data_IF_153517713858
#
_entry.id   IF_153517713858
#
_cell.length_a   1.000
_cell.length_b   1.000
_cell.length_c   1.000
_cell.angle_alpha   90.00
_cell.angle_beta   90.00
_cell.angle_gamma   90.00
#
_symmetry.space_group_name_H-M   'P 1'
#
loop_
_entity.id
_entity.type
_entity.pdbx_description
1 polymer ?
#
# COMPACT_ATOMS: atom_id res chain seq x y z
N UNK A 1 9.14 6.54 -7.96
CA UNK A 1 9.69 5.34 -8.03
C UNK A 1 10.94 5.10 -7.80
N UNK A 2 12.45 6.35 -7.72
CA UNK A 2 13.25 6.02 -7.45
C UNK A 2 13.42 5.45 -5.71
N UNK A 3 13.01 5.92 -4.56
CA UNK A 3 12.56 6.07 -2.94
C UNK A 3 12.80 4.24 -2.87
N UNK A 4 11.75 3.76 -3.48
CA UNK A 4 11.69 2.19 -2.84
C UNK A 4 12.82 1.47 -3.89
N UNK A 5 13.52 1.87 -5.03
CA UNK A 5 14.31 1.02 -5.64
C UNK A 5 15.88 1.55 -4.93
N UNK A 6 15.98 2.64 -4.30
CA UNK A 6 16.88 2.91 -3.44
C UNK A 6 17.05 2.23 -2.19
N UNK A 7 16.05 2.18 -1.28
CA UNK A 7 15.56 1.65 -0.44
C UNK A 7 16.44 0.15 -0.51
N UNK A 8 15.42 -0.48 -1.55
CA UNK A 8 15.57 -1.81 -2.00
C UNK A 8 15.25 -2.45 -3.23
N UNK A 9 16.31 -2.88 -4.02
CA UNK A 9 15.86 -3.58 -5.30
C UNK A 9 14.49 -4.44 -5.55
N UNK A 10 14.50 -5.35 -4.81
CA UNK A 10 13.16 -6.14 -5.00
C UNK A 10 12.08 -5.38 -4.92
N UNK A 11 11.98 -4.49 -3.93
CA UNK A 11 10.89 -3.59 -3.56
C UNK A 11 10.65 -2.43 -4.79
N UNK A 12 11.71 -2.22 -4.97
CA UNK A 12 11.70 -1.16 -6.38
C UNK A 12 11.07 -1.67 -7.53
N UNK A 13 11.62 -3.30 -7.57
CA UNK A 13 11.22 -3.77 -9.12
C UNK A 13 9.39 -4.31 -9.10
N UNK A 14 9.15 -4.28 -7.71
CA UNK A 14 7.73 -4.52 -7.72
C UNK A 14 6.59 -3.57 -7.75
N UNK A 15 7.16 -2.66 -7.01
CA UNK A 15 6.85 -1.26 -7.21
C UNK A 15 6.31 -0.78 -8.80
N UNK A 16 7.63 -0.87 -9.86
CA UNK A 16 7.95 -0.79 -11.29
C UNK A 16 6.22 -1.16 -11.86
N UNK A 17 6.46 -2.73 -11.57
CA UNK A 17 5.42 -3.83 -11.83
C UNK A 17 3.78 -3.21 -11.78
N UNK A 18 3.93 -2.92 -10.54
CA UNK A 18 2.48 -2.18 -10.42
C UNK A 18 2.09 -0.98 -11.40
N UNK A 19 3.37 0.14 -11.53
CA UNK A 19 3.05 1.67 -12.24
C UNK A 19 2.94 0.95 -13.47
N UNK A 20 3.72 0.01 -14.34
CA UNK A 20 3.67 -0.79 -15.37
C UNK A 20 2.59 -1.07 -16.03
N UNK A 21 1.80 -1.36 -15.17
CA UNK A 21 0.55 -2.60 -15.33
C UNK A 21 -0.92 -1.74 -14.97
N UNK A 22 -1.08 -1.20 -16.46
CA UNK A 22 -2.57 0.03 -15.97
C UNK A 22 -3.51 -0.55 -15.91
N UNK A 23 -3.72 -2.07 -15.61
CA UNK A 23 -4.95 -3.03 -15.32
C UNK A 23 -4.83 -3.08 -13.58
N UNK A 24 -3.66 -3.02 -13.14
CA UNK A 24 -3.61 -2.77 -11.76
C UNK A 24 -3.50 -1.66 -11.29
N UNK A 25 -3.32 -0.35 -11.86
CA UNK A 25 -3.06 1.12 -11.42
C UNK A 25 -3.55 1.94 -12.21
N UNK A 26 -4.64 2.65 -12.04
CA UNK A 26 -5.38 3.81 -12.89
C UNK A 26 -5.04 5.39 -11.68
N UNK A 27 -4.50 6.23 -12.71
CA UNK A 27 -4.33 7.00 -11.56
C UNK A 27 -5.42 8.29 -12.87
N UNK A 28 -5.96 9.17 -12.25
CA UNK A 28 -6.60 10.22 -12.43
C UNK A 28 -6.25 11.54 -11.82
N UNK A 29 -5.63 12.25 -13.39
CA UNK A 29 -5.23 13.24 -12.50
C UNK A 29 -6.23 14.30 -12.07
N UNK A 30 -6.34 14.88 -11.08
CA UNK A 30 -7.24 15.80 -10.50
C UNK A 30 -6.59 17.21 -9.69
N UNK A 31 -6.99 18.53 -10.00
CA UNK A 31 -6.54 19.81 -9.13
C UNK A 31 -7.28 19.27 -7.98
N UNK A 32 -8.26 19.44 -7.17
CA UNK A 32 -8.81 19.27 -6.27
C UNK A 32 -9.55 17.81 -6.02
N UNK A 33 -9.80 17.20 -5.08
CA UNK A 33 -10.45 15.68 -4.47
C UNK A 33 -11.83 15.48 -5.14
N UNK A 34 -11.98 15.24 -6.27
CA UNK A 34 -13.16 15.34 -6.79
C UNK A 34 -14.34 13.82 -6.07
N UNK A 35 -13.89 12.71 -6.18
CA UNK A 35 -14.44 11.58 -5.88
C UNK A 35 -13.49 11.68 -4.59
N UNK A 36 -12.65 11.62 -4.34
CA UNK A 36 -12.15 11.07 -2.99
C UNK A 36 -11.54 9.50 -3.47
N UNK A 37 -11.17 9.06 -4.91
CA UNK A 37 -11.22 8.03 -4.88
C UNK A 37 -9.40 7.54 -4.86
N UNK A 38 -9.08 7.19 -3.61
CA UNK A 38 -7.75 6.50 -3.35
C UNK A 38 -7.70 4.92 -2.47
N UNK A 39 -7.73 4.35 -3.22
CA UNK A 39 -7.69 2.82 -2.51
C UNK A 39 -7.34 1.55 -3.29
N UNK A 40 -6.49 1.35 -2.65
CA UNK A 40 -6.28 -0.21 -3.05
C UNK A 40 -7.28 -1.65 -2.97
N UNK A 41 -8.00 -2.35 -3.91
CA UNK A 41 -8.82 -3.51 -4.02
C UNK A 41 -7.85 -4.83 -4.27
N UNK A 42 -8.01 -5.63 -2.72
CA UNK A 42 -6.91 -6.99 -2.86
C UNK A 42 -7.91 -7.84 -4.07
N UNK A 43 -6.83 -8.65 -4.57
CA UNK A 43 -7.41 -9.74 -5.37
C UNK A 43 -8.35 -10.34 -4.70
N UNK A 44 -9.44 -10.51 -5.10
CA UNK A 44 -10.43 -11.54 -4.71
C UNK A 44 -11.06 -10.90 -3.72
N UNK A 45 -11.27 -9.64 -3.49
CA UNK A 45 -12.16 -8.94 -2.84
C UNK A 45 -13.51 -9.02 -3.26
N UNK A 46 -14.42 -9.43 -2.45
CA UNK A 46 -16.13 -9.75 -2.21
C UNK A 46 -16.60 -8.06 -1.96
N UNK A 47 -17.89 -8.02 -2.68
CA UNK A 47 -18.98 -6.99 -2.06
C UNK A 47 -18.99 -7.87 -0.73
N UNK A 48 -18.79 -8.82 -0.30
CA UNK A 48 -19.45 -9.40 0.98
C UNK A 48 -18.65 -9.03 1.98
N UNK A 49 -16.92 -9.00 1.49
CA UNK A 49 -15.71 -8.35 2.44
C UNK A 49 -15.91 -6.73 2.40
N UNK A 50 -16.05 -6.14 1.53
CA UNK A 50 -16.48 -4.86 1.71
C UNK A 50 -17.43 -4.11 2.94
N UNK A 51 -18.43 -5.23 2.93
CA UNK A 51 -20.10 -5.28 4.03
C UNK A 51 -18.80 -5.53 5.76
N UNK A 52 -18.15 -6.21 6.03
CA UNK A 52 -18.06 -7.27 7.02
C UNK A 52 -16.67 -6.77 7.31
N UNK A 53 -15.74 -6.34 6.68
CA UNK A 53 -14.45 -5.55 7.42
C UNK A 53 -14.15 -4.61 7.87
N UNK A 54 -15.09 -3.39 7.67
CA UNK A 54 -14.98 -2.28 8.15
C UNK A 54 -13.57 -1.65 7.42
N UNK A 55 -12.90 -2.00 6.46
CA UNK A 55 -11.58 -2.10 5.81
C UNK A 55 -12.05 -0.93 4.28
N UNK A 56 -11.43 0.03 4.82
CA UNK A 56 -11.32 0.62 3.71
C UNK A 56 -12.54 2.39 3.78
N UNK A 57 -13.33 2.28 5.01
CA UNK A 57 -14.64 3.07 4.88
C UNK A 57 -14.59 4.09 6.08
N UNK A 58 -13.90 4.89 6.48
CA UNK A 58 -14.46 5.83 7.03
C UNK A 58 -14.95 7.27 6.40
N UNK A 59 -14.62 7.29 5.05
CA UNK A 59 -14.88 8.42 4.51
C UNK A 59 -15.60 8.30 3.18
N UNK A 60 -16.31 7.59 2.64
CA UNK A 60 -16.81 7.02 1.17
C UNK A 60 -18.13 6.93 1.55
N UNK A 61 -19.08 7.58 1.35
CA UNK A 61 -20.49 7.78 0.42
C UNK A 61 -20.60 6.47 -0.24
N UNK A 62 -21.82 5.91 -0.47
CA UNK A 62 -21.94 4.68 -1.46
C UNK A 62 -21.55 4.87 -2.90
N UNK A 63 -20.18 4.95 -3.35
CA UNK A 63 -20.00 4.80 -4.55
C UNK A 63 -20.56 3.64 -5.40
N UNK A 64 -20.43 3.68 -6.54
CA UNK A 64 -20.94 2.27 -6.96
C UNK A 64 -20.12 0.85 -7.15
N UNK A 65 -19.58 0.50 -6.05
CA UNK A 65 -19.02 -0.45 -5.85
C UNK A 65 -18.92 -1.81 -6.46
N UNK A 66 -19.86 -1.74 -7.43
CA UNK A 66 -19.79 -3.05 -8.58
C UNK A 66 -19.32 -2.73 -9.78
N UNK A 67 -18.97 -1.68 -9.95
CA UNK A 67 -18.11 -1.20 -10.83
C UNK A 67 -16.31 -1.43 -10.98
N UNK A 68 -16.29 -1.11 -9.63
CA UNK A 68 -14.86 -1.38 -9.20
C UNK A 68 -14.13 -3.25 -9.18
N UNK A 69 -15.42 -3.48 -8.42
CA UNK A 69 -15.46 -5.21 -8.20
C UNK A 69 -15.94 -6.10 -9.79
N UNK A 70 -16.17 -5.43 -10.82
CA UNK A 70 -16.18 -5.82 -11.90
C UNK A 70 -14.98 -5.56 -12.49
N UNK A 71 -14.32 -4.16 -12.15
CA UNK A 71 -13.25 -3.97 -12.47
C UNK A 71 -11.93 -5.21 -12.15
N UNK A 72 -12.03 -5.99 -10.99
CA UNK A 72 -11.56 -7.33 -10.43
C UNK A 72 -12.36 -8.55 -10.43
N UNK A 73 -12.83 -8.26 -11.59
CA UNK A 73 -13.74 -9.31 -12.14
C UNK A 73 -12.81 -11.16 -12.14
N UNK A 74 -11.81 -10.74 -12.75
CA UNK A 74 -10.81 -11.66 -12.46
C UNK A 74 -9.96 -12.74 -10.88
N UNK A 75 -10.38 -11.19 -10.05
CA UNK A 75 -10.10 -11.86 -8.75
C UNK A 75 -8.04 -11.75 -8.99
N UNK A 76 -7.81 -11.83 -9.91
CA UNK A 76 -6.22 -12.44 -10.20
C UNK A 76 -5.19 -11.13 -9.42
N UNK A 77 -5.26 -10.03 -9.00
CA UNK A 77 -4.73 -9.20 -8.53
C UNK A 77 -5.25 -8.02 -7.49
N UNK A 78 -4.73 -7.23 -6.88
CA UNK A 78 -4.88 -6.34 -6.55
C UNK A 78 -4.71 -4.99 -7.37
N UNK A 79 -5.86 -3.67 -7.57
CA UNK A 79 -6.16 -2.69 -7.91
C UNK A 79 -6.62 -1.49 -7.18
N UNK A 80 -5.21 -0.45 -7.75
CA UNK A 80 -5.66 0.46 -7.13
C UNK A 80 -6.35 1.40 -8.39
N UNK A 81 -7.09 2.11 -7.51
CA UNK A 81 -7.47 3.82 -8.17
C UNK A 81 -7.24 4.44 -7.94
N UNK A 82 -6.42 5.33 -7.88
CA UNK A 82 -5.76 6.99 -7.58
C UNK A 82 -6.46 8.50 -7.83
N UNK A 83 -6.78 8.96 -6.99
CA UNK A 83 -7.12 10.35 -7.77
C UNK A 83 -5.32 11.08 -7.08
N UNK A 84 -4.81 11.46 -8.24
CA UNK A 84 -3.39 12.40 -7.94
C UNK A 84 -3.73 13.60 -7.61
N UNK A 85 -3.64 14.78 -6.79
CA UNK A 85 -3.86 16.32 -6.19
C UNK A 85 -2.58 16.84 -6.57
N UNK A 86 -1.43 16.71 -7.16
CA UNK A 86 0.21 17.16 -7.30
C UNK A 86 0.50 17.50 -6.01
N UNK A 87 0.01 16.80 -4.93
CA UNK A 87 0.49 17.32 -3.32
C UNK A 87 1.31 15.83 -2.70
N UNK A 88 2.06 16.83 -2.10
CA UNK A 88 2.95 15.52 -1.88
C UNK A 88 2.26 14.72 -0.59
N UNK A 89 1.48 15.21 -0.30
CA UNK A 89 -0.06 14.50 0.85
C UNK A 89 -0.22 13.34 -0.23
N UNK A 90 -0.78 13.38 -1.43
CA UNK A 90 -1.54 12.70 -2.30
C UNK A 90 -0.39 11.51 -2.87
N UNK A 91 1.30 12.17 -2.90
CA UNK A 91 2.45 11.21 -3.11
C UNK A 91 2.17 9.88 -1.91
N UNK A 92 2.08 10.40 -0.86
CA UNK A 92 2.21 9.51 0.47
C UNK A 92 1.11 8.63 0.24
N UNK A 93 -0.50 9.27 0.23
CA UNK A 93 -1.16 8.18 -0.36
C UNK A 93 -1.07 7.05 -1.00
N UNK A 94 -0.44 7.79 -2.40
CA UNK A 94 -0.16 6.65 -3.23
C UNK A 94 0.91 5.68 -2.70
N UNK A 95 1.63 5.82 -2.17
CA UNK A 95 2.82 4.98 -1.81
C UNK A 95 2.01 4.06 -0.37
N UNK A 96 0.67 4.32 -0.30
CA UNK A 96 -0.01 3.78 0.96
C UNK A 96 -0.59 2.66 0.09
N UNK A 97 -1.37 2.95 -0.63
CA UNK A 97 -2.00 2.37 -1.60
C UNK A 97 -1.13 1.00 -2.90
N UNK A 98 0.26 1.55 -3.02
CA UNK A 98 1.16 0.52 -3.44
C UNK A 98 1.72 -0.04 -2.39
N UNK A 99 1.72 0.05 -1.03
CA UNK A 99 2.16 -0.64 0.09
C UNK A 99 1.06 -2.12 -0.23
N UNK A 100 -0.60 -1.74 0.05
CA UNK A 100 -1.07 -2.94 0.13
C UNK A 100 -1.13 -3.72 -0.93
N UNK A 101 -1.11 -3.46 -2.39
CA UNK A 101 -1.19 -4.32 -3.74
C UNK A 101 0.47 -5.08 -3.32
N UNK A 102 1.61 -4.38 -2.98
CA UNK A 102 2.98 -5.13 -2.77
C UNK A 102 2.87 -6.45 -1.98
N UNK A 103 1.88 -5.76 -0.97
CA UNK A 103 1.72 -6.94 0.24
C UNK A 103 0.55 -8.23 0.00
N UNK A 104 -0.66 -7.73 -1.06
CA UNK A 104 -1.34 -8.68 -1.80
C UNK A 104 0.11 -9.83 -2.40
N UNK A 105 0.50 -9.39 -2.98
CA UNK A 105 1.66 -9.87 -3.68
C UNK A 105 2.30 -11.07 -3.54
N UNK A 106 2.59 -10.34 -2.05
CA UNK A 106 3.74 -11.39 -1.34
C UNK A 106 3.12 -12.16 -0.77
N UNK A 107 1.78 -12.31 -0.43
CA UNK A 107 0.74 -13.27 0.93
C UNK A 107 0.23 -14.03 -0.44
N UNK A 108 0.20 -13.62 -1.82
CA UNK A 108 -0.42 -14.52 -2.85
C UNK A 108 0.25 -15.76 -3.02
N UNK A 109 1.49 -15.28 -3.45
CA UNK A 109 2.92 -15.82 -3.05
C UNK A 109 3.30 -17.30 -2.49
N UNK A 110 2.79 -16.73 -1.20
CA UNK A 110 2.54 -17.99 -0.26
C UNK A 110 1.54 -18.73 -0.50
N UNK A 111 0.23 -18.56 -1.02
CA UNK A 111 -0.88 -18.82 -0.41
C UNK A 111 -1.87 -18.40 0.29
N UNK A 112 -1.91 -17.31 0.94
CA UNK A 112 -2.59 -16.29 2.00
C UNK A 112 -2.89 -15.65 0.91
N UNK A 113 -3.84 -14.25 1.91
CA UNK A 113 -5.15 -13.44 1.22
C UNK A 113 -5.12 -12.70 2.38
N UNK A 114 -5.35 -11.51 1.91
CA UNK A 114 -6.12 -10.55 2.68
C UNK A 114 -6.69 -10.41 3.87
N UNK A 115 -7.35 -11.82 3.94
CA UNK A 115 -8.40 -12.18 4.64
C UNK A 115 -7.87 -13.00 5.92
N UNK A 116 -6.69 -13.18 5.73
CA UNK A 116 -5.50 -14.19 6.81
C UNK A 116 -4.81 -13.50 7.87
N UNK A 117 -4.88 -11.52 7.39
CA UNK A 117 -4.50 -10.66 8.25
C UNK A 117 -5.48 -9.67 8.71
N UNK A 118 -5.48 -9.32 9.94
CA UNK A 118 -5.88 -8.40 11.03
C UNK A 118 -6.41 -6.73 10.10
N UNK A 119 -7.22 -6.46 10.11
CA UNK A 119 -7.26 -4.77 9.54
C UNK A 119 -5.93 -4.36 10.22
N UNK A 120 -5.37 -4.25 11.68
CA UNK A 120 -4.25 -3.53 11.51
C UNK A 120 -3.02 -3.91 11.15
N UNK A 121 -2.65 -5.02 11.05
CA UNK A 121 -1.48 -5.38 9.93
C UNK A 121 -1.39 -5.05 8.63
N UNK A 122 -3.04 -4.94 7.97
CA UNK A 122 -2.72 -4.23 6.70
C UNK A 122 -2.56 -3.46 6.55
N UNK A 123 -3.05 -2.18 7.17
CA UNK A 123 -2.38 -0.81 7.45
C UNK A 123 -0.96 -0.98 7.65
N UNK A 124 -0.55 -1.31 8.88
CA UNK A 124 0.85 -1.48 8.70
C UNK A 124 1.82 -1.63 7.41
N UNK A 125 1.26 -2.31 7.20
CA UNK A 125 2.27 -2.98 5.39
C UNK A 125 2.25 -1.68 4.84
N UNK A 126 1.16 -1.12 5.10
CA UNK A 126 0.81 0.08 3.75
C UNK A 126 1.27 1.18 4.38
N UNK A 127 1.23 1.66 5.63
CA UNK A 127 2.16 2.79 6.32
C UNK A 127 3.89 2.64 6.32
N UNK A 128 4.11 1.19 5.97
CA UNK A 128 6.03 0.75 5.98
C UNK A 128 5.96 1.27 4.68
N UNK A 129 5.28 1.02 3.55
CA UNK A 129 5.71 1.81 2.32
C UNK A 129 5.66 3.37 2.15
N UNK A 130 4.74 3.86 2.91
CA UNK A 130 4.81 5.33 2.73
C UNK A 130 5.63 5.62 3.60
N UNK A 131 6.00 5.16 4.68
CA UNK A 131 7.61 5.57 5.23
C UNK A 131 8.50 6.01 4.73
N UNK A 132 8.78 4.66 3.67
CA UNK A 132 9.72 4.81 3.08
C UNK A 132 9.84 5.98 1.95
N UNK A 133 8.63 6.25 1.93
CA UNK A 133 9.06 7.47 0.01
C UNK A 133 8.49 8.46 1.24
N UNK A 134 7.80 8.93 2.40
CA UNK A 134 8.00 10.01 3.18
C UNK A 134 9.25 10.30 3.46
N UNK A 135 10.03 9.83 4.06
CA UNK A 135 11.60 9.85 4.11
C UNK A 135 12.39 10.28 3.33
N UNK A 136 11.90 9.39 1.89
CA UNK A 136 12.64 10.46 1.04
C UNK A 136 12.21 11.93 0.34
N UNK A 137 10.97 12.31 0.54
CA UNK A 137 10.51 13.75 0.11
C UNK A 137 11.06 14.62 1.38
N UNK A 138 10.84 14.40 2.46
CA UNK A 138 11.04 14.82 3.79
C UNK A 138 11.98 13.68 5.06
N UNK A 139 13.12 13.75 4.84
CA UNK A 139 13.69 13.01 6.14
C UNK A 139 13.03 13.57 7.52
N UNK A 140 12.70 14.41 7.97
CA UNK A 140 12.32 14.51 9.11
C UNK A 140 10.69 14.44 9.13
N UNK A 141 10.25 13.77 8.24
CA UNK A 141 8.47 13.44 8.00
C UNK A 141 8.17 12.45 9.20
N UNK A 142 9.21 11.71 9.12
CA UNK A 142 9.42 9.82 10.27
C UNK A 142 10.03 10.60 11.34
N UNK A 143 10.29 11.47 11.54
CA UNK A 143 10.83 12.28 13.38
C UNK A 143 9.65 12.99 14.15
N UNK A 144 9.33 13.32 13.37
CA UNK A 144 7.54 14.07 14.05
C UNK A 144 6.49 13.21 14.54
N UNK A 145 6.34 12.69 15.59
CA UNK A 145 4.76 12.85 15.57
C UNK A 145 3.93 13.92 15.52
N UNK A 146 3.64 14.18 14.52
CA UNK A 146 2.16 15.21 14.39
C UNK A 146 1.47 15.11 15.14
N UNK A 147 0.61 15.06 16.54
CA UNK A 147 0.15 15.11 17.26
C UNK A 147 -1.32 15.48 16.54
N UNK A 148 -1.93 14.52 15.80
CA UNK A 148 -3.13 14.21 15.07
C UNK A 148 -4.01 14.92 16.40
N UNK A 149 -4.84 15.61 15.90
CA UNK A 149 -6.38 16.05 16.97
C UNK A 149 -7.76 15.85 16.35
N UNK A 150 -8.23 14.46 16.65
CA UNK A 150 -9.18 14.39 15.68
C UNK A 150 -10.38 14.94 15.99
N UNK A 151 -11.35 15.00 15.11
CA UNK A 151 -12.65 16.07 15.25
C UNK A 151 -13.96 15.71 16.00
N UNK A 152 -13.82 14.31 16.73
CA UNK A 152 -14.94 13.60 16.95
C UNK A 152 -14.60 12.31 18.20
N UNK A 153 -15.31 12.08 19.09
CA UNK A 153 -15.14 10.56 19.73
C UNK A 153 -14.94 9.14 19.09
N UNK A 154 -16.09 9.47 18.44
CA UNK A 154 -15.42 8.16 17.31
C UNK A 154 -14.58 8.14 16.26
N UNK A 155 -14.35 9.69 15.66
CA UNK A 155 -12.94 9.12 15.11
C UNK A 155 -11.60 9.73 15.97
N UNK A 156 -11.72 9.17 17.38
CA UNK A 156 -10.57 9.31 18.31
C UNK A 156 -10.03 7.65 18.18
N UNK A 157 -11.04 6.90 18.18
CA UNK A 157 -10.88 5.87 18.52
C UNK A 157 -9.90 5.04 17.00
N UNK A 158 -11.04 5.41 15.91
CA UNK A 158 -9.75 4.98 14.46
C UNK A 158 -9.00 5.72 14.27
N UNK A 159 -8.69 6.98 14.86
CA UNK A 159 -7.13 7.52 14.59
C UNK A 159 -6.46 7.08 15.57
N UNK A 160 -6.44 7.23 16.88
CA UNK A 160 -5.43 6.32 17.28
C UNK A 160 -4.90 5.09 17.43
N UNK A 161 -5.96 3.98 16.54
CA UNK A 161 -5.26 2.84 15.76
C UNK A 161 -4.74 2.69 14.40
N UNK A 162 -5.11 4.26 13.40
CA UNK A 162 -3.91 4.69 12.50
C UNK A 162 -3.06 5.35 13.11
N UNK A 163 -2.69 6.22 14.07
CA UNK A 163 -1.46 6.46 14.75
C UNK A 163 -0.29 5.26 14.99
N UNK A 164 -1.30 4.26 15.52
CA UNK A 164 -0.25 3.31 16.53
C UNK A 164 0.16 2.69 15.02
N UNK A 165 -0.74 2.03 13.98
CA UNK A 165 0.12 1.51 13.17
C UNK A 165 1.40 2.23 12.04
N UNK A 166 0.96 3.42 12.27
CA UNK A 166 1.67 4.89 11.46
C UNK A 166 2.83 4.51 12.38
N UNK A 167 3.38 4.57 13.95
CA UNK A 167 3.48 4.67 14.69
C UNK A 167 5.15 3.36 14.61
N UNK A 168 4.21 1.95 14.90
CA UNK A 168 4.61 0.81 14.25
C UNK A 168 5.62 0.72 12.89
N UNK A 169 4.59 0.83 12.21
CA UNK A 169 5.24 1.03 10.79
C UNK A 169 6.43 1.99 10.53
N UNK A 170 6.51 3.26 11.20
CA UNK A 170 8.10 4.12 11.27
C UNK A 170 8.67 2.77 11.99
N UNK A 171 8.31 2.60 12.87
CA UNK A 171 9.52 1.84 13.87
C UNK A 171 10.11 0.40 13.06
N UNK A 172 9.52 -0.12 12.51
CA UNK A 172 9.42 -1.07 11.20
C UNK A 172 10.30 -0.49 10.14
N UNK A 173 10.51 0.64 9.57
CA UNK A 173 10.93 1.41 8.58
C UNK A 173 12.57 1.61 8.83
N UNK A 174 12.35 2.44 10.55
CA UNK A 174 13.54 2.42 10.79
C UNK A 174 15.19 1.30 11.33
N UNK A 175 14.29 0.14 11.24
CA UNK A 175 14.69 -1.40 11.63
C UNK A 175 15.13 -1.89 10.15
N UNK A 176 14.60 -1.24 9.42
CA UNK A 176 15.11 -1.81 7.92
C UNK A 176 15.57 -0.66 7.36
N UNK A 177 16.22 -0.25 7.75
CA UNK A 177 16.87 1.62 7.15
C UNK A 177 18.48 0.56 7.41
N UNK A 178 18.07 0.22 8.99
CA UNK A 178 19.45 -0.23 9.94
C UNK A 178 20.60 -1.29 9.14
N UNK A 179 19.48 -2.30 8.59
CA UNK A 179 19.59 -3.46 8.00
C UNK A 179 20.92 -3.92 6.88
N UNK A 180 21.82 -4.17 6.86
CA UNK A 180 22.22 -4.61 5.30
C UNK A 180 21.58 -4.89 4.38
N UNK A 181 21.92 -5.10 3.21
CA UNK A 181 20.87 -4.75 1.68
C UNK A 181 20.11 -6.22 1.83
N UNK A 182 21.08 -7.31 2.49
CA UNK A 182 20.80 -9.03 2.09
C UNK A 182 19.88 -9.25 3.44
N UNK A 183 20.15 -8.53 4.63
CA UNK A 183 18.91 -8.70 5.10
C UNK A 183 17.70 -8.01 5.25
N UNK A 184 17.86 -6.68 4.89
CA UNK A 184 16.69 -6.04 4.47
C UNK A 184 15.50 -6.65 3.74
N UNK A 185 15.53 -7.27 2.56
CA UNK A 185 14.87 -7.91 1.56
C UNK A 185 14.09 -9.23 2.81
N UNK A 186 14.60 -9.65 3.01
CA UNK A 186 13.71 -10.59 3.94
C UNK A 186 13.14 -10.10 5.52
N UNK A 187 13.51 -9.06 6.01
CA UNK A 187 12.54 -8.03 7.08
C UNK A 187 11.68 -7.82 6.41
N UNK A 188 11.54 -6.57 4.93
CA UNK A 188 10.25 -6.33 4.58
C UNK A 188 9.87 -7.29 4.11
N UNK A 189 9.86 -8.49 3.67
CA UNK A 189 8.97 -9.45 3.11
C UNK A 189 8.06 -10.09 4.45
N UNK A 190 8.95 -10.34 5.63
CA UNK A 190 8.34 -10.23 7.07
C UNK A 190 6.89 -9.46 7.61
N UNK A 191 7.34 -8.09 7.37
CA UNK A 191 6.40 -7.49 7.08
C UNK A 191 5.83 -7.29 6.84
N UNK A 192 5.87 -7.51 5.53
CA UNK A 192 4.22 -7.74 4.29
C UNK A 192 3.30 -8.93 4.63
N UNK A 193 3.45 -9.26 5.61
CA UNK A 193 2.75 -10.61 5.86
C UNK A 193 3.35 -11.96 4.99
N UNK A 194 4.68 -12.20 4.57
CA UNK A 194 5.27 -13.70 4.32
C UNK A 194 5.86 -14.24 5.45
N UNK A 195 5.28 -15.45 5.84
CA UNK A 195 5.64 -16.47 6.98
C UNK A 195 7.33 -17.14 6.53
N UNK A 196 7.89 -17.17 7.56
CA UNK A 196 9.30 -16.97 7.92
C UNK A 196 9.52 -18.21 7.21
N UNK A 197 8.59 -19.21 7.80
CA UNK A 197 9.24 -20.52 6.37
C UNK A 197 8.70 -20.89 5.27
N UNK A 198 8.75 -19.49 4.15
CA UNK A 198 8.26 -19.59 2.93
C UNK A 198 9.58 -19.47 1.89
N UNK A 199 9.79 -19.79 1.10
CA UNK A 199 10.78 -19.78 0.70
C UNK A 199 11.09 -18.36 -0.36
N UNK A 200 12.52 -17.65 -0.07
CA UNK A 200 12.34 -15.96 -0.92
C UNK A 200 11.63 -15.89 -2.24
N UNK A 201 10.57 -14.75 -2.45
CA UNK A 201 9.64 -14.61 -3.58
C UNK A 201 10.41 -13.66 -4.26
N UNK A 202 11.02 -14.13 -5.05
CA UNK A 202 11.93 -13.36 -6.23
C UNK A 202 10.42 -13.04 -7.27
N UNK A 203 10.95 -11.77 -7.27
CA UNK A 203 9.17 -11.07 -8.52
C UNK A 203 9.94 -12.02 -10.12
N UNK A 204 8.66 -12.82 -10.18
CA UNK A 204 8.87 -13.50 -11.86
C UNK A 204 9.23 -12.20 -12.40
N UNK A 205 9.50 -12.89 -13.56
CA UNK A 205 9.50 -12.28 -15.28
C UNK A 205 10.67 -10.91 -15.67
N UNK A 206 10.83 -11.33 -16.75
CA UNK A 206 12.04 -9.97 -17.15
C UNK A 206 11.31 -8.70 -17.61
N UNK A 207 11.34 -7.45 -17.41
CA UNK A 207 10.57 -6.64 -17.52
C UNK A 207 10.39 -6.39 -18.86
N UNK A 208 9.07 -6.47 -19.35
CA UNK A 208 8.76 -6.39 -20.90
C UNK A 208 10.16 -4.81 -21.19
N UNK A 209 11.17 -4.95 -22.32
CA UNK A 209 11.27 -4.26 -23.10
C UNK A 209 10.65 -2.52 -22.99
N UNK A 210 11.14 -1.49 -22.62
CA UNK A 210 10.32 -0.16 -22.77
C UNK A 210 9.67 -0.44 -24.08
N UNK A 211 8.24 -0.39 -24.10
CA UNK A 211 7.16 0.36 -25.09
C UNK A 211 6.53 1.63 -24.70
N UNK A 212 7.56 2.48 -24.68
CA UNK A 212 7.25 3.80 -24.50
C UNK A 212 5.99 3.89 -25.73
N UNK A 213 5.14 4.25 -25.51
CA UNK A 213 4.06 5.06 -26.01
C UNK A 213 3.80 6.34 -25.81
N UNK A 214 4.50 7.16 -26.32
CA UNK A 214 3.78 8.80 -25.97
C UNK A 214 2.52 8.95 -26.59
#
# INVERSE_FOLDING_TARGET
MSALEDFDPILGARAREIFANGHRLRITEELEQRTGMMNCLPAGITIQDLKDRDMYFDFVEPFDNGIFIEHNADGSEAIINFEYTYSVDSLCYLAHEIGHAIADDIQRACGLSFRDFSPHELEKQAYFIQSIVAAHIDPDFNTESAAFVPASETSLSSAFNREAQRYEAVGAYKQAAALAASQRTAFIETIMGKPACAATITPPYPLAEDTVHL
#
